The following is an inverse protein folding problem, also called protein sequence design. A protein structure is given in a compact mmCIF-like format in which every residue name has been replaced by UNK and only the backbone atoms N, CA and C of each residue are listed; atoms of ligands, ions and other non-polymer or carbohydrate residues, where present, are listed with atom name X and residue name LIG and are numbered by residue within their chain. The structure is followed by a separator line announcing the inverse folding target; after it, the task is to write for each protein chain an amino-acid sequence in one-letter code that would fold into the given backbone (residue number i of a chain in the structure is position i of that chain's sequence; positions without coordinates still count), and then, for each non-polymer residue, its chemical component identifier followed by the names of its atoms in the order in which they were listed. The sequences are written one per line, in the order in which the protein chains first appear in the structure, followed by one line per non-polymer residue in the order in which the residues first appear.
data_IF_497969639130
#
_entry.id   IF_497969639130
#
_cell.length_a   1.000
_cell.length_b   1.000
_cell.length_c   1.000
_cell.angle_alpha   90.00
_cell.angle_beta   90.00
_cell.angle_gamma   90.00
#
_symmetry.space_group_name_H-M   'P 1'
#
loop_
_entity.id
_entity.type
_entity.pdbx_description
1 polymer ?
#
# COMPACT_ATOMS: atom_id res chain seq x y z
N UNK A 1 -17.82 -5.72 -22.97
CA UNK A 1 -16.71 -5.96 -22.60
C UNK A 1 -16.77 -4.86 -21.64
N UNK A 2 -16.73 -5.06 -19.92
CA UNK A 2 -16.89 -4.28 -19.07
C UNK A 2 -15.82 -2.79 -18.87
N UNK A 3 -16.25 -1.90 -18.91
CA UNK A 3 -15.02 -0.65 -18.62
C UNK A 3 -14.16 -1.07 -17.55
N UNK A 4 -12.89 -0.98 -17.32
CA UNK A 4 -12.72 -1.14 -15.87
C UNK A 4 -12.95 -0.07 -15.14
N UNK A 5 -13.10 -0.04 -13.90
CA UNK A 5 -13.53 1.64 -13.22
C UNK A 5 -11.91 2.12 -12.93
N UNK A 6 -11.99 3.86 -13.15
CA UNK A 6 -10.79 4.37 -13.17
C UNK A 6 -9.89 4.27 -11.59
N UNK A 7 -10.39 3.98 -10.24
CA UNK A 7 -9.93 3.33 -9.67
C UNK A 7 -9.11 2.42 -9.52
N UNK A 8 -9.37 0.98 -10.28
CA UNK A 8 -9.26 0.07 -10.53
C UNK A 8 -7.85 0.18 -11.09
N UNK A 9 -7.85 0.97 -12.32
CA UNK A 9 -6.87 1.49 -13.49
C UNK A 9 -5.58 2.18 -12.76
N UNK A 10 -6.12 3.32 -11.60
CA UNK A 10 -5.11 3.94 -11.34
C UNK A 10 -4.21 3.19 -9.94
N UNK A 11 -4.93 2.00 -9.31
CA UNK A 11 -4.34 1.45 -8.27
C UNK A 11 -2.80 1.01 -8.49
N UNK A 12 -2.18 1.38 -7.16
CA UNK A 12 -0.35 1.43 -7.26
C UNK A 12 0.01 0.01 -7.19
N UNK A 13 0.62 -0.23 -8.58
CA UNK A 13 1.41 -1.50 -8.22
C UNK A 13 2.49 -1.43 -7.61
N UNK A 14 3.42 -0.52 -7.21
CA UNK A 14 4.49 -0.16 -6.21
C UNK A 14 4.45 0.51 -4.94
N UNK A 15 4.94 -0.20 -4.04
CA UNK A 15 4.85 0.57 -2.49
C UNK A 15 5.29 2.27 -2.49
N UNK A 16 5.89 2.27 -3.72
CA UNK A 16 6.56 3.71 -4.08
C UNK A 16 5.12 4.64 -4.74
N UNK A 17 4.70 4.11 -5.33
CA UNK A 17 3.77 4.49 -6.20
C UNK A 17 2.20 5.10 -5.24
N UNK A 18 2.35 4.64 -3.80
CA UNK A 18 1.88 5.12 -2.35
C UNK A 18 1.56 6.26 -2.22
N UNK A 19 0.39 7.13 -2.27
CA UNK A 19 0.38 8.71 -2.18
C UNK A 19 -0.22 8.22 -0.85
N UNK A 20 0.38 9.34 0.04
CA UNK A 20 0.48 9.33 1.43
C UNK A 20 1.13 8.42 2.67
N UNK A 21 0.30 7.92 3.31
CA UNK A 21 1.24 7.12 4.76
C UNK A 21 2.41 6.53 5.08
N UNK A 22 3.13 8.10 4.70
CA UNK A 22 4.01 8.05 5.08
C UNK A 22 5.08 7.62 6.21
N UNK A 23 4.42 7.40 7.59
CA UNK A 23 4.73 7.05 8.50
C UNK A 23 4.59 4.94 8.58
N UNK A 24 3.94 4.55 7.14
CA UNK A 24 4.17 3.18 7.21
C UNK A 24 4.85 2.77 6.00
N UNK A 25 4.75 3.42 5.02
CA UNK A 25 5.59 3.35 3.71
C UNK A 25 6.69 4.24 3.24
N UNK A 26 7.15 5.27 4.14
CA UNK A 26 8.14 5.96 3.63
C UNK A 26 9.52 5.28 4.13
N UNK A 27 10.52 5.87 4.24
CA UNK A 27 12.06 5.21 4.18
C UNK A 27 12.25 4.48 5.19
N UNK A 28 11.60 5.12 6.48
CA UNK A 28 11.73 4.52 7.88
C UNK A 28 10.33 3.47 8.30
N UNK A 29 8.98 3.43 7.69
CA UNK A 29 8.02 3.07 7.79
C UNK A 29 8.32 1.57 7.94
N UNK A 30 7.36 1.19 8.68
CA UNK A 30 7.00 -0.35 9.14
C UNK A 30 6.82 -1.44 7.95
N UNK A 31 5.77 -0.98 7.40
CA UNK A 31 5.68 -1.80 6.27
C UNK A 31 6.51 -1.89 5.42
N UNK A 32 7.35 -0.94 4.59
CA UNK A 32 8.79 -1.11 4.25
C UNK A 32 9.96 -1.71 4.64
N UNK A 33 9.87 -1.75 5.61
CA UNK A 33 11.10 -2.57 6.79
C UNK A 33 10.40 -3.99 6.36
N UNK A 34 8.85 -4.39 7.10
CA UNK A 34 8.62 -6.01 6.79
C UNK A 34 9.12 -6.30 5.80
N UNK A 35 8.30 -5.79 4.24
CA UNK A 35 8.64 -6.02 3.18
C UNK A 35 10.25 -6.29 2.50
N UNK A 36 10.70 -5.69 2.82
CA UNK A 36 12.60 -5.74 2.51
C UNK A 36 12.93 -6.47 2.94
N UNK A 37 12.72 -7.02 4.10
CA UNK A 37 13.00 -8.14 5.57
C UNK A 37 11.99 -9.61 4.92
N UNK A 38 11.30 -9.76 3.84
CA UNK A 38 10.48 -10.67 3.87
C UNK A 38 9.87 -11.35 4.73
N UNK A 39 9.99 -10.92 6.12
CA UNK A 39 8.73 -10.74 7.35
C UNK A 39 7.44 -10.13 7.27
N UNK A 40 6.64 -10.57 6.80
CA UNK A 40 5.06 -10.14 6.68
C UNK A 40 4.24 -11.17 7.87
N UNK A 41 4.36 -9.98 9.15
CA UNK A 41 3.21 -10.48 10.21
C UNK A 41 1.66 -10.62 9.58
N UNK A 42 0.66 -11.48 10.09
CA UNK A 42 -0.21 -10.55 10.10
C UNK A 42 -0.89 -9.74 10.68
N UNK A 43 -1.72 -8.90 9.84
CA UNK A 43 -2.23 -7.54 10.01
C UNK A 43 -3.14 -7.52 9.67
N UNK A 44 -3.77 -6.82 10.60
CA UNK A 44 -5.10 -5.73 10.35
C UNK A 44 -5.13 -4.47 9.53
N UNK A 45 -5.51 -4.02 8.70
CA UNK A 45 -5.53 -2.92 8.00
C UNK A 45 -6.84 -1.75 8.15
N UNK A 46 -6.44 -0.96 8.87
CA UNK A 46 -7.32 -0.11 9.37
C UNK A 46 -7.65 1.49 9.50
N UNK A 47 -8.72 1.95 8.76
CA UNK A 47 -8.43 3.19 8.43
C UNK A 47 -10.20 3.58 8.16
N UNK A 48 -10.47 4.97 8.17
CA UNK A 48 -11.79 5.57 6.98
C UNK A 48 -11.17 4.82 5.64
N UNK A 49 -12.72 5.17 4.90
CA UNK A 49 -13.05 4.57 3.19
C UNK A 49 -12.11 5.85 2.69
N UNK A 50 -10.87 5.41 1.74
CA UNK A 50 -9.86 5.90 0.77
C UNK A 50 -8.48 5.00 0.35
#
# INVERSE_FOLDING_TARGET
MQEIPLAERIRPRKLSELIGQKHLVGKNGILKKAIKKQLIPSMILWGPPG
#
